data_IF_163939021330
#
_entry.id   IF_163939021330
#
_cell.length_a   1.000
_cell.length_b   1.000
_cell.length_c   1.000
_cell.angle_alpha   90.00
_cell.angle_beta   90.00
_cell.angle_gamma   90.00
#
_symmetry.space_group_name_H-M   'P 1'
#
loop_
_entity.id
_entity.type
_entity.pdbx_description
1 polymer ?
#
# COMPACT_ATOMS: atom_id res chain seq x y z
N UNK A 1 -4.88 25.05 -17.70
CA UNK A 1 -4.78 24.18 -16.71
C UNK A 1 -4.33 23.01 -16.73
N UNK A 2 -2.83 22.97 -16.10
CA UNK A 2 -2.52 21.71 -15.70
C UNK A 2 -3.10 20.58 -15.72
N UNK A 3 -2.92 18.99 -16.40
CA UNK A 3 -3.96 17.91 -15.70
C UNK A 3 -3.83 17.40 -14.58
N UNK A 4 -5.28 18.02 -14.04
CA UNK A 4 -5.60 17.14 -12.42
C UNK A 4 -5.46 15.72 -13.02
N UNK A 5 -3.88 15.08 -12.52
CA UNK A 5 -3.93 13.72 -12.56
C UNK A 5 -4.79 12.73 -11.60
N UNK A 6 -4.86 11.62 -11.45
CA UNK A 6 -5.32 10.69 -10.67
C UNK A 6 -4.51 9.49 -10.32
N UNK A 7 -4.24 9.56 -9.54
CA UNK A 7 -3.52 8.04 -9.01
C UNK A 7 -3.91 6.69 -9.79
N UNK A 8 -5.70 6.54 -9.65
CA UNK A 8 -6.33 5.75 -10.32
C UNK A 8 -6.00 5.80 -11.63
N UNK A 9 -5.95 6.40 -12.51
CA UNK A 9 -5.55 6.43 -13.94
C UNK A 9 -3.92 5.33 -14.23
N UNK A 10 -3.58 4.58 -13.46
CA UNK A 10 -2.48 3.51 -12.84
C UNK A 10 -3.19 2.17 -13.07
N UNK A 11 -5.15 2.24 -13.36
CA UNK A 11 -5.17 0.86 -12.75
C UNK A 11 -5.28 0.22 -11.38
N UNK A 12 -4.44 -0.97 -11.68
CA UNK A 12 -4.16 -1.58 -10.20
C UNK A 12 -2.89 -1.68 -9.91
N UNK A 13 -2.44 -0.79 -8.71
CA UNK A 13 -1.60 -0.22 -8.23
C UNK A 13 -1.05 -0.51 -6.44
N UNK A 14 0.39 -0.95 -6.33
CA UNK A 14 0.30 -0.61 -5.31
C UNK A 14 1.33 0.41 -5.05
N UNK A 15 1.25 1.29 -4.05
CA UNK A 15 1.95 2.40 -3.82
C UNK A 15 2.62 1.96 -2.14
N UNK A 16 3.68 1.81 -1.88
CA UNK A 16 4.25 1.36 -0.57
C UNK A 16 5.37 2.66 -0.12
N UNK A 17 5.39 3.07 1.00
CA UNK A 17 5.92 3.92 1.65
C UNK A 17 7.22 3.41 3.21
N UNK A 18 8.45 3.52 3.03
CA UNK A 18 8.74 3.16 4.06
C UNK A 18 9.43 4.04 4.54
N UNK A 19 9.96 4.78 5.81
CA UNK A 19 10.91 6.19 6.43
C UNK A 19 12.47 5.12 6.79
N UNK A 20 13.36 5.95 6.64
CA UNK A 20 14.12 5.39 6.59
C UNK A 20 15.16 4.25 6.09
N UNK A 21 14.29 3.61 5.25
CA UNK A 21 14.82 2.79 4.61
C UNK A 21 15.34 3.40 3.12
N UNK A 22 16.47 2.96 2.62
CA UNK A 22 16.75 3.19 0.90
C UNK A 22 15.74 2.53 -0.32
N UNK A 23 15.79 3.07 -1.41
CA UNK A 23 15.41 2.07 -2.14
C UNK A 23 15.86 0.64 -2.48
N UNK A 24 16.89 -0.01 -2.48
CA UNK A 24 17.67 -0.92 -2.38
C UNK A 24 17.19 -2.06 -1.11
N UNK A 25 17.28 -1.28 0.01
CA UNK A 25 16.37 -2.42 1.13
C UNK A 25 14.87 -2.28 0.62
N UNK A 26 14.46 -1.19 0.47
CA UNK A 26 12.45 -1.34 -0.04
C UNK A 26 12.81 -2.90 -1.15
N UNK A 27 13.93 -2.79 -1.81
CA UNK A 27 13.30 -3.92 -3.24
C UNK A 27 14.01 -5.13 -2.47
N UNK A 28 14.92 -5.24 -1.30
CA UNK A 28 15.42 -6.17 -0.81
C UNK A 28 13.94 -6.85 0.28
N UNK A 29 13.15 -5.73 0.61
CA UNK A 29 11.98 -6.22 1.76
C UNK A 29 11.11 -6.86 0.77
N UNK A 30 11.11 -6.67 -0.37
CA UNK A 30 9.99 -7.77 -1.66
C UNK A 30 10.76 -9.22 -2.17
N UNK A 31 12.15 -9.02 -1.26
CA UNK A 31 12.61 -10.16 -1.75
C UNK A 31 12.85 -10.26 -2.83
N UNK A 32 13.14 -9.00 -3.76
CA UNK A 32 14.78 -8.61 -4.95
C UNK A 32 15.52 -8.33 -4.61
N UNK A 33 16.53 -8.78 -5.34
CA UNK A 33 18.31 -8.83 -5.16
C UNK A 33 18.27 -7.21 -5.92
N UNK A 34 19.03 -6.57 -5.23
CA UNK A 34 19.03 -4.85 -5.78
C UNK A 34 20.11 -4.55 -6.61
N UNK A 35 21.21 -5.84 -6.69
CA UNK A 35 22.66 -5.92 -7.43
C UNK A 35 21.60 -6.28 -8.67
N UNK A 36 20.55 -6.59 -9.13
CA UNK A 36 20.00 -7.03 -9.96
C UNK A 36 19.46 -5.96 -10.73
N UNK A 37 19.19 -4.58 -10.31
CA UNK A 37 18.33 -3.45 -10.17
C UNK A 37 18.87 -2.50 -11.50
N UNK A 38 17.84 -2.11 -12.03
CA UNK A 38 18.42 -1.14 -13.18
C UNK A 38 17.67 0.25 -12.70
N UNK A 39 18.31 1.69 -12.97
CA UNK A 39 17.47 2.78 -13.47
C UNK A 39 17.06 2.90 -14.58
N UNK A 40 15.42 3.15 -14.30
CA UNK A 40 14.61 2.97 -15.53
C UNK A 40 13.19 3.84 -15.33
N UNK A 41 12.73 4.93 -16.30
CA UNK A 41 11.86 5.19 -16.21
C UNK A 41 10.44 4.21 -16.48
N UNK A 42 9.33 4.73 -16.30
CA UNK A 42 8.05 3.63 -15.96
C UNK A 42 8.16 3.30 -17.39
N UNK A 43 8.06 4.15 -18.83
CA UNK A 43 8.07 3.90 -19.94
C UNK A 43 9.04 2.75 -20.53
N UNK A 44 10.45 2.93 -19.72
CA UNK A 44 11.42 1.64 -20.14
C UNK A 44 11.21 0.46 -19.47
N UNK A 45 10.66 0.67 -18.27
CA UNK A 45 10.34 -0.83 -17.48
C UNK A 45 9.17 -1.33 -17.82
N UNK A 46 8.27 -0.50 -18.60
CA UNK A 46 6.84 -1.63 -19.72
C UNK A 46 7.49 -2.17 -20.50
N UNK A 47 7.80 -1.21 -21.26
CA UNK A 47 8.69 -1.91 -22.49
C UNK A 47 9.63 -2.69 -22.70
N UNK A 48 10.47 -3.07 -22.12
CA UNK A 48 11.76 -3.62 -21.76
C UNK A 48 11.47 -5.15 -20.69
N UNK A 49 10.41 -4.91 -19.70
CA UNK A 49 10.48 -5.93 -19.05
C UNK A 49 9.45 -6.59 -19.12
N UNK A 50 9.43 -8.36 -19.53
CA UNK A 50 8.31 -8.87 -19.74
C UNK A 50 7.54 -9.02 -18.61
N UNK A 51 6.51 -8.55 -17.95
CA UNK A 51 5.82 -8.86 -16.78
C UNK A 51 4.61 -10.08 -17.10
N UNK A 52 4.92 -10.96 -16.55
CA UNK A 52 4.19 -12.44 -16.25
C UNK A 52 3.12 -12.12 -15.11
N UNK A 53 1.94 -13.10 -14.90
CA UNK A 53 1.17 -13.26 -14.29
C UNK A 53 1.72 -14.02 -12.74
N UNK A 54 2.69 -14.41 -13.19
CA UNK A 54 3.29 -15.08 -11.56
C UNK A 54 4.90 -13.90 -11.13
N UNK A 55 4.64 -12.41 -12.04
CA UNK A 55 6.12 -11.46 -11.58
C UNK A 55 5.15 -10.98 -10.73
N UNK A 56 6.21 -9.64 -10.52
CA UNK A 56 5.93 -8.27 -9.52
C UNK A 56 7.06 -7.22 -10.14
N UNK A 57 6.74 -6.42 -10.99
CA UNK A 57 7.31 -5.63 -11.04
C UNK A 57 7.90 -3.99 -10.28
N UNK A 58 9.10 -4.41 -9.56
CA UNK A 58 9.04 -3.18 -8.17
C UNK A 58 9.97 -1.95 -9.29
N UNK A 59 9.60 -1.06 -8.69
CA UNK A 59 10.07 0.38 -9.14
C UNK A 59 10.59 1.37 -7.82
N UNK A 60 11.42 1.19 -7.08
CA UNK A 60 12.37 2.29 -5.94
C UNK A 60 12.55 3.16 -6.18
N UNK A 61 12.13 4.53 -5.37
CA UNK A 61 12.67 5.31 -5.05
C UNK A 61 12.73 6.30 -4.03
N UNK A 62 13.37 7.37 -3.74
CA UNK A 62 13.45 8.14 -2.45
C UNK A 62 12.54 9.28 -2.56
N UNK A 63 12.15 9.99 -1.20
CA UNK A 63 11.45 11.07 -1.08
C UNK A 63 11.89 11.98 0.13
N UNK A 64 12.79 12.42 0.26
CA UNK A 64 12.72 13.11 1.58
C UNK A 64 14.12 12.23 2.28
N UNK A 65 13.15 11.56 3.44
CA UNK A 65 13.26 10.82 4.79
C UNK A 65 12.60 9.56 4.38
N UNK A 66 12.08 9.39 2.86
CA UNK A 66 11.15 7.74 2.79
C UNK A 66 11.65 7.51 1.95
N UNK A 67 11.24 6.36 1.62
CA UNK A 67 11.74 5.31 0.09
C UNK A 67 10.17 4.36 -0.44
N UNK A 68 9.94 4.80 -1.58
CA UNK A 68 8.87 4.65 -1.76
C UNK A 68 9.24 3.11 -3.15
N UNK A 69 7.83 2.22 -3.20
CA UNK A 69 8.03 1.52 -4.23
C UNK A 69 6.70 1.50 -4.52
N UNK A 70 6.88 1.55 -6.14
CA UNK A 70 4.96 1.51 -6.79
C UNK A 70 5.27 0.28 -7.79
N UNK A 71 3.99 -0.34 -7.20
CA UNK A 71 4.22 -1.65 -8.79
C UNK A 71 3.07 -1.33 -9.65
N UNK A 72 2.51 -1.46 -10.49
CA UNK A 72 1.90 -1.71 -11.46
C UNK A 72 1.85 -3.38 -12.18
N UNK A 73 0.48 -3.27 -12.11
CA UNK A 73 -0.36 -5.17 -12.38
C UNK A 73 -0.01 -5.81 -11.67
N UNK A 74 -0.71 -6.95 -10.87
CA UNK A 74 0.01 -7.78 -10.20
C UNK A 74 1.09 -7.35 -8.79
N UNK A 75 0.35 -6.39 -8.25
CA UNK A 75 0.85 -5.80 -6.71
C UNK A 75 1.04 -6.83 -5.51
N UNK A 76 2.22 -6.86 -4.95
CA UNK A 76 2.22 -7.52 -3.74
C UNK A 76 2.69 -6.70 -2.39
N UNK A 77 2.95 -5.50 -2.40
CA UNK A 77 3.17 -4.63 -1.61
C UNK A 77 2.02 -4.50 -0.12
N UNK A 78 1.06 -4.46 -0.36
CA UNK A 78 -0.37 -4.93 0.32
C UNK A 78 0.21 -5.90 1.29
N UNK A 79 0.49 -7.28 1.33
CA UNK A 79 0.94 -8.24 1.63
C UNK A 79 1.71 -8.04 3.21
N UNK A 80 0.52 -8.35 4.53
CA UNK A 80 1.35 -7.83 5.85
C UNK A 80 2.87 -8.33 6.25
N UNK A 81 3.49 -9.19 5.10
CA UNK A 81 4.73 -9.70 5.42
C UNK A 81 5.64 -8.37 4.95
N UNK A 82 5.26 -8.18 3.32
CA UNK A 82 6.06 -7.00 2.84
C UNK A 82 6.24 -5.72 3.94
N UNK A 83 4.87 -5.21 3.89
CA UNK A 83 4.48 -4.00 4.78
C UNK A 83 5.35 -4.31 6.21
N UNK A 84 5.57 -5.31 6.86
CA UNK A 84 5.90 -5.77 8.34
C UNK A 84 7.61 -5.54 8.09
N UNK A 85 8.04 -5.74 6.98
CA UNK A 85 9.77 -5.71 6.31
C UNK A 85 9.44 -4.30 6.16
N UNK A 86 8.84 -3.25 5.32
CA UNK A 86 9.37 -1.99 5.02
C UNK A 86 9.39 -0.87 6.52
N UNK A 87 8.37 -1.43 7.48
CA UNK A 87 8.19 -1.10 8.41
C UNK A 87 9.07 -1.14 9.07
N UNK A 88 9.62 -2.14 9.89
CA UNK A 88 10.79 -2.08 10.81
C UNK A 88 10.32 -1.49 12.29
N UNK A 89 11.60 -0.86 12.77
CA UNK A 89 11.31 -0.17 13.97
C UNK A 89 11.07 1.30 13.64
N UNK A 90 10.48 1.98 12.29
CA UNK A 90 9.75 2.97 12.31
C UNK A 90 8.21 2.99 11.55
N UNK A 91 8.26 3.53 10.62
CA UNK A 91 6.95 3.93 9.70
C UNK A 91 6.62 3.43 8.11
N UNK A 92 5.70 2.80 7.96
CA UNK A 92 5.67 2.41 6.75
C UNK A 92 3.95 2.22 5.91
N UNK A 93 3.43 2.78 4.87
CA UNK A 93 1.90 2.95 4.13
C UNK A 93 1.89 1.98 3.16
N UNK A 94 1.36 1.33 3.08
CA UNK A 94 0.47 0.77 1.71
C UNK A 94 -0.85 1.21 1.01
N UNK A 95 -0.61 2.20 -0.01
CA UNK A 95 -1.82 2.19 -0.42
C UNK A 95 -2.21 1.44 -1.96
N UNK A 96 -2.92 0.38 -1.98
CA UNK A 96 -2.93 -0.22 -3.14
C UNK A 96 -4.94 0.03 -3.88
N UNK A 97 -4.48 -0.13 -4.85
CA UNK A 97 -5.61 -0.61 -5.23
C UNK A 97 -6.34 -1.57 -6.66
N UNK A 98 -7.06 -2.43 -5.96
CA UNK A 98 -6.82 -3.88 -6.56
C UNK A 98 -7.94 -4.35 -7.61
N UNK A 99 -8.66 -5.26 -8.77
CA UNK A 99 -9.94 -5.50 -9.29
C UNK A 99 -11.11 -5.05 -8.83
N UNK A 100 -11.92 -4.90 -9.33
CA UNK A 100 -13.49 -4.29 -8.84
C UNK A 100 -12.96 -2.89 -8.31
N UNK A 101 -11.55 -2.02 -8.51
CA UNK A 101 -11.65 -0.60 -7.95
C UNK A 101 -11.78 -0.73 -6.40
N UNK A 102 -11.16 -1.86 -5.95
CA UNK A 102 -11.70 -1.59 -4.24
C UNK A 102 -9.82 -0.96 -4.23
N UNK A 103 -9.91 0.11 -3.25
CA UNK A 103 -8.85 0.53 -2.36
C UNK A 103 -8.55 0.12 -1.11
N UNK A 104 -7.48 -0.10 -0.57
CA UNK A 104 -6.70 -0.15 0.58
C UNK A 104 -6.04 0.80 0.57
N UNK A 105 -5.95 1.49 2.05
CA UNK A 105 -4.90 1.89 3.11
C UNK A 105 -4.31 0.77 4.03
N UNK A 106 -3.62 0.65 4.17
CA UNK A 106 -2.74 0.51 5.42
C UNK A 106 -1.51 1.46 5.72
N UNK A 107 -1.58 1.44 7.39
CA UNK A 107 -0.40 2.47 8.38
C UNK A 107 0.58 1.32 8.53
N UNK A 108 1.43 1.62 9.19
CA UNK A 108 2.52 0.23 9.73
C UNK A 108 3.63 1.46 10.74
N UNK A 109 3.16 1.03 12.48
CA UNK A 109 4.39 1.80 12.93
C UNK A 109 5.30 0.94 14.18
N UNK A 110 6.28 1.24 14.50
CA UNK A 110 7.11 0.46 15.06
C UNK A 110 6.68 -1.01 15.62
N UNK A 111 6.87 -2.01 14.43
CA UNK A 111 7.15 -3.12 14.18
C UNK A 111 5.30 -3.85 14.36
N UNK A 112 4.28 -2.64 14.29
CA UNK A 112 3.13 -3.00 14.21
C UNK A 112 1.90 -2.50 13.10
N UNK A 113 0.95 -3.59 12.53
CA UNK A 113 -0.15 -2.89 11.49
C UNK A 113 -1.11 -2.04 12.48
N UNK A 114 -0.96 -0.42 12.25
CA UNK A 114 -1.77 0.59 13.35
C UNK A 114 -2.97 0.83 12.84
N UNK A 115 -2.98 0.64 11.42
CA UNK A 115 -4.65 1.15 10.77
C UNK A 115 -4.68 0.73 9.32
N UNK A 116 -5.98 -0.24 9.58
CA UNK A 116 -6.14 -0.62 7.73
C UNK A 116 -7.74 -0.52 7.25
N UNK A 117 -8.11 -0.14 6.98
CA UNK A 117 -8.86 0.36 5.92
C UNK A 117 -9.44 0.44 4.58
N UNK A 118 -10.25 0.38 3.74
CA UNK A 118 -10.93 0.63 2.77
C UNK A 118 -11.64 2.43 2.74
N UNK A 119 -10.94 3.04 2.19
CA UNK A 119 -11.37 4.70 2.31
C UNK A 119 -12.48 5.05 2.26
N UNK A 120 -13.32 5.89 2.66
CA UNK A 120 -14.56 5.90 2.78
C UNK A 120 -15.78 4.70 2.99
N UNK A 121 -15.05 4.20 3.32
CA UNK A 121 -16.23 3.01 4.36
C UNK A 121 -15.57 2.87 5.44
N UNK A 122 -16.61 3.26 6.37
CA UNK A 122 -16.16 3.24 8.20
C UNK A 122 -16.55 1.44 8.49
N UNK A 123 -17.05 0.76 7.92
CA UNK A 123 -17.13 -0.18 8.39
C UNK A 123 -15.72 -1.03 8.55
N UNK A 124 -14.85 -1.13 7.35
CA UNK A 124 -13.41 -1.27 7.50
C UNK A 124 -12.65 -1.31 8.61
N UNK A 125 -12.81 -0.16 8.97
CA UNK A 125 -11.67 0.30 9.91
C UNK A 125 -11.28 -0.24 11.13
N UNK A 126 -10.25 -0.79 10.62
CA UNK A 126 -9.31 -1.41 11.83
C UNK A 126 -8.40 -0.55 12.31
N UNK A 127 -7.91 -0.69 13.54
CA UNK A 127 -6.37 0.15 14.41
C UNK A 127 -7.08 1.27 14.88
N UNK A 128 -6.33 1.96 16.13
CA UNK A 128 -6.42 2.67 16.54
C UNK A 128 -5.08 4.03 17.20
N UNK A 129 -4.21 3.96 15.78
CA UNK A 129 -3.45 4.96 15.94
C UNK A 129 -3.95 6.29 16.16
N UNK A 130 -3.17 7.40 16.51
CA UNK A 130 -3.52 8.68 16.83
C UNK A 130 -3.41 9.66 15.88
N UNK A 131 -3.38 9.28 14.44
CA UNK A 131 -3.39 9.79 13.32
C UNK A 131 -4.42 10.06 12.54
N UNK A 132 -5.40 8.67 13.03
CA UNK A 132 -7.07 8.97 11.97
C UNK A 132 -6.66 8.89 11.13
N UNK A 133 -6.27 8.26 10.42
CA UNK A 133 -5.83 8.68 8.86
C UNK A 133 -7.20 8.48 8.20
N UNK A 134 -8.06 7.64 8.75
CA UNK A 134 -9.52 7.38 8.29
C UNK A 134 -10.52 8.42 8.09
N UNK A 135 -10.43 9.28 9.31
CA UNK A 135 -11.09 10.47 9.64
C UNK A 135 -10.15 11.72 8.73
N UNK A 136 -9.36 11.98 8.55
CA UNK A 136 -8.72 12.54 7.47
C UNK A 136 -8.86 12.77 6.23
N UNK A 137 -8.76 11.40 5.54
CA UNK A 137 -9.33 10.93 4.44
C UNK A 137 -10.55 11.10 4.05
N UNK A 138 -11.32 11.01 5.20
CA UNK A 138 -13.25 10.93 5.09
C UNK A 138 -13.20 12.63 5.04
N UNK A 139 -12.45 13.56 5.61
CA UNK A 139 -12.84 14.78 5.20
C UNK A 139 -12.23 15.90 4.33
N UNK A 140 -11.43 14.76 3.28
CA UNK A 140 -11.47 15.43 1.96
C UNK A 140 -12.53 15.67 0.99
N UNK A 141 -12.08 16.54 0.05
CA UNK A 141 -13.49 16.57 -0.70
C UNK A 141 -14.02 15.56 -1.71
N UNK A 142 -15.24 15.33 -1.43
CA UNK A 142 -15.90 13.78 -2.12
C UNK A 142 -16.05 13.98 -3.95
N UNK A 143 -15.15 15.13 -4.42
CA UNK A 143 -15.32 15.03 -5.90
C UNK A 143 -13.82 14.11 -6.18
N UNK A 144 -13.04 14.34 -4.88
CA UNK A 144 -11.77 13.65 -5.43
C UNK A 144 -11.83 12.53 -5.37
N UNK A 145 -10.90 11.34 -6.04
CA UNK A 145 -11.08 9.49 -5.76
C UNK A 145 -10.84 9.05 -4.40
N UNK A 146 -11.15 8.31 -3.97
CA UNK A 146 -10.49 6.93 -2.86
C UNK A 146 -9.29 7.26 -3.05
N UNK A 147 -8.42 6.71 -3.77
CA UNK A 147 -6.75 6.71 -3.66
C UNK A 147 -6.47 7.75 -3.84
N UNK A 148 -6.94 9.14 -4.38
CA UNK A 148 -6.21 10.43 -4.83
C UNK A 148 -6.58 11.11 -2.87
N UNK A 149 -7.78 10.71 -2.64
CA UNK A 149 -7.65 11.32 -1.28
C UNK A 149 -6.65 10.72 -0.25
N UNK A 150 -6.36 9.52 -0.30
CA UNK A 150 -5.35 8.41 0.42
C UNK A 150 -4.01 9.06 0.10
N UNK A 151 -3.72 9.38 -1.07
CA UNK A 151 -1.98 9.78 -1.43
C UNK A 151 -2.02 11.45 -0.93
N UNK A 152 -2.95 12.33 -0.47
CA UNK A 152 -3.23 13.90 -0.10
C UNK A 152 -2.69 13.46 0.83
N UNK A 153 -3.21 13.15 2.08
CA UNK A 153 -2.77 12.31 3.22
C UNK A 153 -1.53 12.21 3.48
N UNK A 154 -1.45 10.64 2.76
CA UNK A 154 -0.08 10.69 2.96
C UNK A 154 1.15 11.80 2.61
N UNK A 155 0.87 12.30 1.69
CA UNK A 155 1.80 13.53 1.12
C UNK A 155 1.70 14.24 2.26
N UNK A 156 0.84 14.48 2.73
CA UNK A 156 0.95 15.78 3.93
C UNK A 156 1.32 15.10 4.77
N UNK A 157 1.06 13.92 5.36
CA UNK A 157 2.22 12.90 6.45
C UNK A 157 3.53 13.09 6.61
N UNK A 158 4.15 12.62 5.51
CA UNK A 158 5.29 12.37 5.12
C UNK A 158 6.07 13.97 4.58
N UNK A 159 5.31 14.96 4.42
CA UNK A 159 5.81 16.58 4.37
C UNK A 159 6.31 16.36 3.06
N UNK A 160 5.64 15.96 2.04
CA UNK A 160 6.34 15.53 0.48
C UNK A 160 5.11 15.16 -0.46
N UNK A 161 5.24 15.82 -1.80
CA UNK A 161 4.39 15.27 -3.07
C UNK A 161 4.81 14.13 -3.56
N UNK A 162 4.07 13.38 -3.59
CA UNK A 162 4.05 12.22 -4.56
C UNK A 162 3.50 12.32 -5.78
N UNK A 163 4.16 12.59 -6.98
CA UNK A 163 3.55 13.34 -8.00
C UNK A 163 3.74 12.18 -9.40
N UNK A 164 3.29 12.66 -10.50
CA UNK A 164 3.33 11.73 -11.43
C UNK A 164 4.80 11.80 -12.17
N UNK A 165 5.55 12.73 -11.96
CA UNK A 165 7.56 13.10 -12.21
C UNK A 165 7.81 12.27 -11.60
N UNK A 166 7.39 12.03 -10.45
CA UNK A 166 8.26 11.33 -9.45
C UNK A 166 8.10 9.54 -9.67
N UNK A 167 6.42 9.28 -9.73
CA UNK A 167 6.59 7.71 -9.99
C UNK A 167 6.95 7.59 -11.56
N UNK A 168 7.17 8.51 -12.87
CA UNK A 168 7.43 8.17 -13.85
C UNK A 168 8.83 8.67 -14.03
N UNK A 169 8.99 8.71 -13.62
CA UNK A 169 10.51 9.10 -13.52
C UNK A 169 11.68 8.09 -13.48
N UNK A 170 13.26 8.10 -13.69
CA UNK A 170 13.62 6.86 -13.44
C UNK A 170 13.86 6.43 -12.03
N UNK A 171 13.92 5.17 -11.56
CA UNK A 171 13.75 4.66 -10.47
C UNK A 171 14.19 3.53 -10.71
N UNK A 172 14.76 2.81 -9.30
CA UNK A 172 15.69 1.20 -9.23
C UNK A 172 14.49 0.27 -9.44
N UNK A 173 14.84 -0.36 -10.40
CA UNK A 173 13.46 -1.62 -11.08
C UNK A 173 14.07 -3.10 -10.83
N UNK A 174 13.19 -3.38 -10.68
CA UNK A 174 13.82 -5.14 -10.29
C UNK A 174 12.44 -5.68 -10.81
N UNK A 175 12.61 -7.07 -11.26
CA UNK A 175 11.29 -7.87 -11.45
C UNK A 175 11.67 -9.16 -10.91
N UNK A 176 10.60 -9.58 -10.12
CA UNK A 176 10.63 -10.55 -9.20
C UNK A 176 9.66 -11.60 -10.16
N UNK A 177 10.58 -12.35 -10.91
CA UNK A 177 10.04 -13.11 -11.71
C UNK A 177 8.79 -14.52 -11.15
N UNK A 178 9.20 -14.79 -10.71
CA UNK A 178 8.37 -15.71 -9.08
C UNK A 178 7.79 -15.29 -7.58
N UNK A 179 6.69 -15.21 -8.06
CA UNK A 179 6.47 -14.66 -6.21
C UNK A 179 5.78 -15.96 -5.75
N UNK A 180 6.11 -16.37 -4.19
CA UNK A 180 5.19 -17.22 -3.76
C UNK A 180 3.71 -16.52 -2.93
N UNK A 181 3.04 -16.44 -3.84
CA UNK A 181 1.64 -15.69 -3.68
C UNK A 181 1.30 -16.75 -1.86
N UNK A 182 1.64 -17.80 -1.79
CA UNK A 182 0.86 -18.74 -0.52
C UNK A 182 1.83 -18.14 0.69
N UNK A 183 3.30 -17.85 0.39
CA UNK A 183 4.16 -17.43 1.47
C UNK A 183 3.39 -15.74 2.32
N UNK A 184 3.26 -14.94 0.83
CA UNK A 184 2.75 -13.54 1.07
C UNK A 184 1.05 -13.92 1.93
N UNK A 185 0.17 -14.52 1.83
CA UNK A 185 -0.78 -15.02 2.69
C UNK A 185 -0.67 -15.48 3.51
N UNK A 186 0.11 -15.80 4.43
CA UNK A 186 0.55 -16.33 5.57
C UNK A 186 -0.31 -15.38 6.43
N UNK A 187 -0.95 -15.85 7.52
CA UNK A 187 -0.89 -14.79 9.02
C UNK A 187 0.86 -14.37 9.55
N UNK A 188 0.79 -13.05 9.54
CA UNK A 188 2.14 -12.54 10.30
C UNK A 188 2.19 -12.24 11.69
N UNK A 189 2.83 -13.38 12.17
CA UNK A 189 2.48 -13.63 13.89
C UNK A 189 3.21 -11.56 14.62
N UNK A 190 2.16 -11.21 14.89
CA UNK A 190 2.21 -10.28 16.01
C UNK A 190 2.17 -8.53 14.93
N UNK A 191 1.72 -9.21 13.46
CA UNK A 191 1.48 -7.78 13.00
C UNK A 191 0.08 -7.99 12.40
N UNK A 192 -0.61 -7.06 13.67
CA UNK A 192 -2.08 -7.33 13.13
C UNK A 192 -2.75 -6.34 13.49
N UNK A 193 -3.80 -5.54 13.04
CA UNK A 193 -4.13 -4.27 13.39
C UNK A 193 -5.14 -5.07 14.63
N UNK A 194 -4.98 -3.57 15.66
CA UNK A 194 -6.06 -3.91 17.06
C UNK A 194 -7.45 -4.26 16.76
N UNK A 195 -8.23 -5.11 17.35
CA UNK A 195 -9.37 -5.90 16.90
C UNK A 195 -10.06 -3.89 17.65
N UNK A 196 -11.18 -3.73 16.89
CA UNK A 196 -11.91 -2.88 16.54
C UNK A 196 -12.76 -3.41 18.41
N UNK A 197 -12.40 -2.24 19.51
CA UNK A 197 -13.20 -2.51 20.73
C UNK A 197 -14.77 -1.57 20.66
N UNK A 198 -15.34 -2.67 19.67
CA UNK A 198 -16.92 -2.22 19.49
C UNK A 198 -17.93 -3.67 19.75
N UNK A 199 -18.88 -3.53 20.67
CA UNK A 199 -19.63 -4.75 20.79
C UNK A 199 -20.10 -5.52 19.75
N UNK A 200 -19.63 -7.05 20.33
CA UNK A 200 -20.50 -8.09 19.42
C UNK A 200 -21.69 -7.52 19.48
N UNK A 201 -22.07 -7.75 18.32
CA UNK A 201 -23.79 -7.74 17.98
C UNK A 201 -23.98 -9.37 18.25
N UNK A 202 -24.79 -8.64 19.22
CA UNK A 202 -25.28 -10.86 19.33
C UNK A 202 -26.59 -10.99 18.74
N UNK A 203 -26.39 -11.42 17.09
CA UNK A 203 -27.32 -12.04 16.27
C UNK A 203 -27.54 -13.38 16.61
N UNK A 204 -28.40 -13.41 16.81
CA UNK A 204 -29.06 -15.12 16.86
C UNK A 204 -29.71 -15.94 18.12
N UNK A 205 -30.93 -15.31 18.52
CA UNK A 205 -31.61 -15.71 19.57
C UNK A 205 -32.23 -16.75 18.29
N UNK A 206 -32.21 -18.02 19.17
CA UNK A 206 -33.18 -19.28 18.19
C UNK A 206 -34.64 -18.88 18.16
N UNK A 207 -34.83 -18.40 17.32
CA UNK A 207 -36.60 -18.19 17.52
C UNK A 207 -37.17 -19.94 17.49
N UNK A 208 -38.07 -20.51 18.69
CA UNK A 208 -38.31 -21.91 18.83
C UNK A 208 -38.89 -22.30 17.82
N UNK A 209 -38.69 -23.49 18.00
CA UNK A 209 -39.72 -24.54 17.31
C UNK A 209 -40.98 -24.42 18.31
N UNK A 210 -41.99 -24.49 17.28
CA UNK A 210 -43.32 -25.08 18.17
C UNK A 210 -43.72 -26.23 17.32
N UNK A 211 -44.20 -26.77 18.71
CA UNK A 211 -44.82 -28.68 18.63
C UNK A 211 -46.22 -28.66 17.95
#
# INVERSE_FOLDING_TARGET
MPATWDIEEYGDFCLTLSRNLNPEQVLTAFGADPGEARLMSASQSESEIGVSETSALLRAGDIGTWSFCIEIANPIGFADLILKSLCGDSEAFALSRSGHSMTTFKYAQDGRLSESFEPRNPQTVRGDSHHAFFQRIQNTSSGTSAAMASLQVISEHIGAEISPSLLNGPLLTANLETVDRALLARPVPGFHSPTRHGTRSVLGRRLGTIG
#
